data_IF_954876192516
#
_entry.id   IF_954876192516
#
_cell.length_a   1.000
_cell.length_b   1.000
_cell.length_c   1.000
_cell.angle_alpha   90.00
_cell.angle_beta   90.00
_cell.angle_gamma   90.00
#
_symmetry.space_group_name_H-M   'P 1'
#
loop_
_entity.id
_entity.type
_entity.pdbx_description
1 polymer ?
#
# COMPACT_ATOMS: atom_id res chain seq x y z
N UNK A 1 -3.13 14.02 2.94
CA UNK A 1 -2.96 12.60 1.91
C UNK A 1 -1.75 11.96 2.06
N UNK A 2 -1.66 10.83 2.04
CA UNK A 2 -0.02 10.10 1.98
C UNK A 2 -0.08 9.62 0.32
N UNK A 3 1.47 10.20 -0.27
CA UNK A 3 1.86 10.38 -1.62
C UNK A 3 2.39 8.63 -1.66
N UNK A 4 2.21 7.91 -2.14
CA UNK A 4 3.08 6.95 -2.65
C UNK A 4 4.23 6.69 -2.82
N UNK A 5 5.16 6.19 -2.11
CA UNK A 5 6.58 6.23 -2.74
C UNK A 5 6.48 4.83 -3.51
N UNK A 6 6.27 4.68 -4.54
CA UNK A 6 6.77 3.28 -5.39
C UNK A 6 7.07 3.92 -6.79
N UNK A 7 8.37 2.58 -7.43
CA UNK A 7 9.14 3.66 -8.53
C UNK A 7 8.80 2.10 -9.81
N UNK A 8 8.20 1.43 -9.05
CA UNK A 8 8.02 -0.08 -9.95
C UNK A 8 8.25 -0.98 -9.38
N UNK A 9 7.19 -2.35 -9.76
CA UNK A 9 7.88 -3.81 -8.93
C UNK A 9 9.11 -4.28 -9.09
N UNK A 10 9.69 -4.10 -10.66
CA UNK A 10 10.95 -4.35 -11.15
C UNK A 10 12.03 -3.46 -10.77
N UNK A 11 11.98 -2.28 -9.95
CA UNK A 11 12.61 -1.56 -9.29
C UNK A 11 13.41 -1.85 -7.84
N UNK A 12 14.72 -2.22 -7.41
CA UNK A 12 15.05 -2.94 -6.36
C UNK A 12 14.69 -2.13 -5.12
N UNK A 13 14.52 -1.13 -5.46
CA UNK A 13 15.05 0.20 -4.61
C UNK A 13 16.24 0.37 -3.35
N UNK A 14 16.34 0.33 -2.04
CA UNK A 14 17.56 0.60 -1.92
C UNK A 14 18.17 -0.94 -1.09
N UNK A 15 17.19 -1.80 -0.98
CA UNK A 15 17.55 -3.00 -0.44
C UNK A 15 17.88 -4.03 -0.90
N UNK A 16 19.14 -4.81 -0.89
CA UNK A 16 19.95 -5.71 -1.89
C UNK A 16 19.75 -5.47 -3.51
N UNK A 17 19.90 -4.57 -3.85
CA UNK A 17 19.86 -3.86 -5.34
C UNK A 17 20.46 -5.04 -6.18
N UNK A 18 21.10 -6.18 -6.02
CA UNK A 18 21.36 -7.14 -6.94
C UNK A 18 20.57 -8.25 -6.88
N UNK A 19 19.40 -8.40 -5.91
CA UNK A 19 19.03 -9.13 -6.12
C UNK A 19 17.56 -9.70 -6.91
N UNK A 20 17.86 -10.87 -7.15
CA UNK A 20 16.78 -11.31 -8.43
C UNK A 20 15.20 -10.62 -7.71
N UNK A 21 14.55 -10.36 -8.62
CA UNK A 21 13.14 -9.79 -8.35
C UNK A 21 11.85 -10.91 -9.12
N UNK A 22 11.41 -11.88 -8.15
CA UNK A 22 10.07 -12.77 -8.46
C UNK A 22 8.93 -12.56 -8.09
N UNK A 23 7.94 -12.54 -8.43
CA UNK A 23 6.18 -12.25 -8.24
C UNK A 23 6.02 -10.88 -7.77
N UNK A 24 6.28 -10.09 -8.68
CA UNK A 24 6.09 -8.50 -9.10
C UNK A 24 5.42 -8.58 -10.59
N UNK A 25 4.67 -7.20 -10.91
CA UNK A 25 4.03 -7.29 -11.90
C UNK A 25 5.85 -7.01 -13.18
N UNK A 26 5.82 -7.33 -14.24
CA UNK A 26 6.95 -6.95 -15.00
C UNK A 26 6.16 -5.36 -15.70
N UNK A 27 6.55 -4.76 -15.09
CA UNK A 27 6.42 -2.82 -15.60
C UNK A 27 7.74 -2.54 -16.19
N UNK A 28 8.24 -1.75 -16.48
CA UNK A 28 9.46 -1.07 -16.81
C UNK A 28 9.35 0.24 -16.22
N UNK A 29 9.54 0.54 -14.75
CA UNK A 29 10.49 1.63 -13.46
C UNK A 29 11.44 1.90 -14.80
N UNK A 30 12.22 1.85 -15.37
CA UNK A 30 13.35 2.21 -15.98
C UNK A 30 13.67 3.12 -16.95
N UNK A 31 13.12 4.66 -16.23
CA UNK A 31 12.99 5.86 -17.23
C UNK A 31 14.27 7.11 -17.21
N UNK A 32 14.67 7.48 -18.01
CA UNK A 32 15.78 8.20 -17.66
C UNK A 32 15.26 9.53 -16.46
N UNK A 33 16.63 9.06 -15.80
CA UNK A 33 16.31 9.87 -14.29
C UNK A 33 15.88 9.61 -13.05
N UNK A 34 15.88 8.44 -13.34
CA UNK A 34 15.15 7.67 -12.09
C UNK A 34 15.97 7.48 -10.74
N UNK A 35 15.81 7.98 -9.61
CA UNK A 35 16.18 7.81 -8.28
C UNK A 35 16.89 6.38 -8.16
N UNK A 36 17.82 6.62 -7.94
CA UNK A 36 18.86 5.01 -7.34
C UNK A 36 19.71 5.63 -6.59
N UNK A 37 19.52 6.16 -5.47
CA UNK A 37 19.76 6.38 -4.32
C UNK A 37 18.64 7.37 -3.22
N UNK A 38 18.78 7.05 -1.80
CA UNK A 38 17.78 7.36 -1.20
C UNK A 38 18.44 9.39 -1.57
N UNK A 39 18.91 9.83 -1.08
CA UNK A 39 19.33 11.51 -1.94
C UNK A 39 18.55 11.76 -2.77
N UNK A 40 18.42 10.95 -4.11
CA UNK A 40 17.95 11.03 -5.22
C UNK A 40 16.19 11.50 -4.90
N UNK A 41 15.89 10.34 -4.49
CA UNK A 41 14.23 9.85 -4.35
C UNK A 41 13.88 10.53 -3.15
N UNK A 42 14.31 11.29 -2.10
CA UNK A 42 13.58 12.40 -1.25
C UNK A 42 14.09 14.12 -1.80
N UNK A 43 14.84 14.09 -2.74
CA UNK A 43 14.99 15.02 -3.76
C UNK A 43 13.73 15.26 -4.85
N UNK A 44 13.76 13.87 -4.97
CA UNK A 44 12.51 14.04 -5.89
C UNK A 44 11.22 14.10 -5.42
N UNK A 45 11.01 13.72 -4.01
CA UNK A 45 9.76 13.75 -3.29
C UNK A 45 9.86 15.08 -2.87
N UNK A 46 10.74 15.64 -2.58
CA UNK A 46 10.88 17.09 -1.71
C UNK A 46 10.19 18.51 -2.74
N UNK A 47 10.52 17.72 -4.16
CA UNK A 47 9.98 19.15 -5.50
C UNK A 47 8.79 18.01 -5.65
N UNK A 48 8.38 17.26 -5.67
CA UNK A 48 6.36 16.72 -5.59
C UNK A 48 5.97 17.32 -4.99
N UNK A 49 6.42 17.39 -3.18
CA UNK A 49 5.93 17.87 -2.18
C UNK A 49 5.35 19.25 -2.39
N UNK A 50 6.69 20.05 -2.68
CA UNK A 50 6.37 21.44 -3.21
C UNK A 50 5.36 22.32 -3.53
N UNK A 51 4.95 21.05 -4.67
CA UNK A 51 4.13 21.70 -5.58
C UNK A 51 2.89 21.10 -5.19
N UNK A 52 2.64 20.42 -4.21
CA UNK A 52 0.98 20.15 -3.64
C UNK A 52 0.67 20.66 -2.65
N UNK A 53 -0.23 21.73 -2.44
CA UNK A 53 -0.59 21.81 -1.33
C UNK A 53 -0.96 21.05 0.04
N UNK A 54 -0.88 21.51 1.14
CA UNK A 54 -1.29 21.18 2.23
C UNK A 54 -0.14 20.61 2.89
N UNK A 55 -0.99 19.75 4.40
CA UNK A 55 0.15 18.52 4.75
C UNK A 55 0.09 17.27 4.22
N UNK A 56 1.38 16.69 3.86
CA UNK A 56 1.53 15.52 3.71
C UNK A 56 1.68 14.41 4.13
N UNK A 57 1.90 12.95 3.73
CA UNK A 57 2.98 11.96 4.27
C UNK A 57 3.06 11.78 2.91
N UNK A 58 4.11 10.34 3.15
CA UNK A 58 4.85 9.82 2.13
C UNK A 58 4.66 8.17 2.60
N UNK A 59 3.79 7.24 2.17
CA UNK A 59 4.06 6.04 1.84
C UNK A 59 5.18 5.35 1.40
N UNK A 60 6.20 4.43 2.74
CA UNK A 60 7.31 3.56 2.14
C UNK A 60 6.71 2.11 2.15
N UNK A 61 7.63 1.60 1.44
CA UNK A 61 7.61 0.01 1.10
C UNK A 61 9.00 -0.52 2.29
N UNK A 62 8.72 -1.83 1.83
CA UNK A 62 10.26 -2.10 2.97
C UNK A 62 11.45 -1.91 2.30
N UNK A 63 11.62 -2.51 0.96
CA UNK A 63 12.26 -2.26 -0.85
C UNK A 63 13.01 -0.96 -0.35
N UNK A 64 12.68 0.19 0.15
CA UNK A 64 13.18 1.45 0.45
C UNK A 64 14.35 1.37 2.12
N UNK A 65 14.21 0.36 2.60
CA UNK A 65 15.38 0.53 3.98
C UNK A 65 16.61 0.87 3.40
N UNK A 66 17.04 1.54 4.49
CA UNK A 66 18.51 2.45 3.76
C UNK A 66 19.43 1.43 5.20
N UNK A 67 20.12 0.43 4.63
CA UNK A 67 21.10 -0.68 5.66
C UNK A 67 22.46 -0.29 5.08
N UNK A 68 23.33 -0.45 6.21
CA UNK A 68 24.74 -0.08 6.12
C UNK A 68 25.27 -1.70 5.89
N UNK A 69 24.63 -2.58 5.73
CA UNK A 69 24.58 -4.04 5.62
C UNK A 69 23.65 -4.90 4.65
N UNK A 70 23.82 -6.04 4.60
CA UNK A 70 22.79 -6.62 3.41
C UNK A 70 22.04 -7.23 4.21
N UNK A 71 20.50 -6.95 4.17
CA UNK A 71 20.00 -7.78 4.89
C UNK A 71 18.73 -8.34 4.26
N UNK A 72 17.75 -8.87 4.40
CA UNK A 72 16.79 -9.60 3.95
C UNK A 72 15.42 -8.73 4.82
N UNK A 73 14.24 -9.28 3.63
CA UNK A 73 12.95 -8.17 3.92
C UNK A 73 12.34 -8.88 5.90
N UNK A 74 12.57 -10.13 6.09
CA UNK A 74 12.04 -10.48 7.41
C UNK A 74 13.46 -9.97 8.69
N UNK A 75 14.67 -9.36 8.15
CA UNK A 75 15.73 -8.51 8.88
C UNK A 75 15.09 -7.20 8.84
N UNK A 76 14.63 -6.30 8.42
CA UNK A 76 14.49 -5.21 8.42
C UNK A 76 13.85 -4.45 9.25
N UNK A 77 13.92 -3.53 10.14
CA UNK A 77 13.91 -3.44 11.20
C UNK A 77 13.75 -1.23 11.33
N UNK A 78 13.35 -0.80 12.04
CA UNK A 78 12.66 0.40 12.58
C UNK A 78 13.92 1.26 12.24
N UNK A 79 15.50 0.92 12.69
CA UNK A 79 16.84 1.44 12.22
C UNK A 79 16.93 1.42 11.29
N UNK A 80 16.79 1.09 10.25
CA UNK A 80 16.61 0.95 9.08
C UNK A 80 16.24 1.97 7.83
N UNK A 81 15.21 2.73 8.52
CA UNK A 81 14.00 3.51 8.73
C UNK A 81 14.03 5.18 9.38
N UNK A 82 15.69 5.13 9.85
CA UNK A 82 15.95 6.46 10.68
C UNK A 82 16.03 7.17 9.52
N UNK A 83 16.78 6.82 8.21
CA UNK A 83 17.17 7.86 7.28
C UNK A 83 15.69 8.92 6.87
N UNK A 84 14.69 8.21 6.64
CA UNK A 84 13.03 8.32 6.23
C UNK A 84 12.90 9.29 7.43
N UNK A 85 12.89 8.59 8.32
CA UNK A 85 11.94 10.01 9.36
C UNK A 85 13.09 10.95 9.94
N UNK A 86 14.18 10.90 9.69
CA UNK A 86 14.95 12.54 9.71
C UNK A 86 14.63 12.79 8.69
N UNK A 87 14.55 12.53 7.36
CA UNK A 87 13.75 13.55 6.47
C UNK A 87 12.62 13.83 6.48
N UNK A 88 11.76 12.85 6.87
CA UNK A 88 10.46 13.61 7.71
C UNK A 88 10.13 14.45 8.48
N UNK A 89 10.85 14.44 9.47
CA UNK A 89 11.16 15.43 10.56
C UNK A 89 11.61 17.23 9.57
N UNK A 90 12.70 16.90 8.84
CA UNK A 90 13.08 17.87 8.32
C UNK A 90 11.83 18.87 7.38
N UNK A 91 11.02 18.19 6.87
CA UNK A 91 10.35 18.20 6.11
C UNK A 91 8.88 18.31 6.24
N UNK A 92 8.53 18.59 7.50
CA UNK A 92 7.40 18.86 8.77
C UNK A 92 6.14 17.69 8.52
N UNK A 93 6.46 16.23 7.55
CA UNK A 93 5.66 15.66 7.11
C UNK A 93 5.60 14.23 8.36
N UNK A 94 4.41 13.01 7.98
CA UNK A 94 4.30 11.75 8.13
C UNK A 94 4.93 11.09 7.76
N UNK A 95 4.95 9.62 7.77
CA UNK A 95 5.12 8.57 7.52
C UNK A 95 3.91 7.36 7.43
N UNK A 96 4.05 6.94 6.18
CA UNK A 96 3.15 5.62 6.04
C UNK A 96 3.65 4.23 6.18
N UNK A 97 3.52 3.10 5.71
CA UNK A 97 4.21 1.77 5.95
C UNK A 97 3.10 1.11 4.86
N UNK A 98 4.06 0.17 3.75
CA UNK A 98 3.66 -1.18 2.90
C UNK A 98 4.60 -2.14 3.24
N UNK A 99 3.76 -3.20 3.92
CA UNK A 99 5.02 -4.59 4.03
C UNK A 99 4.97 -4.96 2.29
N UNK A 100 5.95 -5.31 1.67
CA UNK A 100 5.91 -5.85 0.49
C UNK A 100 6.42 -6.79 0.38
N UNK A 101 4.87 -7.85 -0.12
CA UNK A 101 4.83 -9.20 0.30
C UNK A 101 4.85 -10.03 -1.47
N UNK A 102 6.00 -9.18 -2.20
CA UNK A 102 6.49 -9.51 -3.29
C UNK A 102 7.30 -8.85 -3.83
N UNK A 103 7.70 -9.26 -5.12
CA UNK A 103 9.42 -9.18 -5.61
C UNK A 103 10.42 -9.48 -4.80
N UNK A 104 10.49 -10.80 -4.46
CA UNK A 104 11.32 -11.54 -3.47
C UNK A 104 11.55 -13.01 -3.70
N UNK A 105 12.98 -13.31 -3.82
CA UNK A 105 12.87 -14.97 -3.81
C UNK A 105 11.96 -15.75 -3.02
N UNK A 106 11.25 -15.39 -1.93
CA UNK A 106 10.60 -15.90 -1.30
C UNK A 106 9.28 -16.02 -1.84
N UNK A 107 8.89 -15.27 -2.56
CA UNK A 107 7.85 -15.48 -3.14
C UNK A 107 7.64 -16.89 -4.10
N UNK A 108 6.80 -17.95 -3.53
CA UNK A 108 6.80 -19.51 -4.15
C UNK A 108 5.67 -19.55 -5.06
N UNK A 109 6.49 -19.99 -6.18
CA UNK A 109 4.23 -20.06 -6.48
C UNK A 109 3.47 -19.01 -6.60
N UNK A 110 3.91 -17.91 -6.69
CA UNK A 110 2.63 -16.89 -6.46
C UNK A 110 2.22 -16.45 -4.85
N UNK A 111 2.86 -17.36 -3.78
CA UNK A 111 2.21 -17.45 -2.60
C UNK A 111 3.40 -16.67 -2.04
N UNK A 112 2.50 -16.03 -0.69
CA UNK A 112 3.43 -15.88 0.63
C UNK A 112 3.14 -16.23 1.66
N UNK A 113 1.79 -15.34 2.37
CA UNK A 113 1.14 -15.43 3.54
C UNK A 113 0.13 -16.83 3.51
N UNK A 114 -0.35 -17.10 2.72
CA UNK A 114 -1.21 -18.03 1.77
C UNK A 114 -0.25 -19.01 1.25
N UNK A 115 0.52 -19.58 1.04
CA UNK A 115 1.78 -20.78 0.82
C UNK A 115 1.70 -21.73 1.80
N UNK A 116 1.12 -22.90 1.01
CA UNK A 116 1.21 -24.43 1.52
C UNK A 116 2.24 -24.67 2.21
N UNK A 117 3.48 -24.25 2.23
CA UNK A 117 4.70 -24.45 2.79
C UNK A 117 4.74 -23.18 3.61
N UNK A 118 4.81 -24.08 5.11
CA UNK A 118 4.73 -23.18 6.55
C UNK A 118 6.42 -22.56 6.56
N UNK A 119 7.03 -22.81 5.81
CA UNK A 119 9.01 -21.63 6.14
C UNK A 119 8.66 -20.85 5.05
N UNK A 120 8.18 -20.57 4.05
CA UNK A 120 7.62 -19.76 3.30
C UNK A 120 7.16 -18.59 3.87
N UNK A 121 4.99 -19.14 4.45
CA UNK A 121 4.61 -18.33 5.45
C UNK A 121 5.49 -17.56 6.42
N UNK A 122 5.97 -18.50 7.64
CA UNK A 122 6.79 -18.54 8.57
C UNK A 122 7.97 -17.13 7.88
N UNK A 123 8.54 -16.75 7.03
CA UNK A 123 9.46 -15.93 6.87
C UNK A 123 8.32 -14.57 6.20
N UNK A 124 7.46 -14.85 5.91
CA UNK A 124 6.59 -13.57 5.37
C UNK A 124 5.94 -13.36 6.91
N UNK A 125 5.48 -13.87 7.56
CA UNK A 125 4.95 -13.27 9.06
C UNK A 125 5.75 -12.58 9.67
N UNK A 126 7.09 -12.99 9.60
CA UNK A 126 7.91 -11.97 10.19
C UNK A 126 8.09 -10.93 9.58
N UNK A 127 8.10 -10.40 7.69
CA UNK A 127 8.35 -9.32 7.65
C UNK A 127 6.50 -8.65 7.55
N UNK A 128 6.12 -9.07 7.81
CA UNK A 128 4.73 -8.36 8.41
C UNK A 128 4.72 -7.64 9.94
N UNK A 129 5.34 -8.50 10.77
CA UNK A 129 5.46 -8.61 12.25
C UNK A 129 6.54 -6.81 12.39
N UNK A 130 7.59 -7.14 11.19
CA UNK A 130 8.73 -5.88 11.27
C UNK A 130 8.07 -4.55 10.58
N UNK A 131 7.20 -4.45 9.56
CA UNK A 131 6.41 -3.40 8.88
C UNK A 131 5.61 -2.92 10.15
N UNK A 132 5.08 -3.59 10.85
CA UNK A 132 4.50 -3.31 12.34
C UNK A 132 5.38 -2.48 13.33
N UNK A 133 6.59 -3.07 13.11
CA UNK A 133 7.46 -2.61 14.24
C UNK A 133 7.82 -0.90 13.74
N UNK A 134 8.35 -1.42 12.71
CA UNK A 134 8.35 0.45 11.58
C UNK A 134 7.24 1.17 11.86
N UNK A 135 6.18 0.74 11.07
CA UNK A 135 4.65 1.69 11.18
C UNK A 135 4.83 2.64 12.82
N UNK A 136 5.14 1.45 13.91
CA UNK A 136 4.85 1.89 14.74
C UNK A 136 5.91 2.90 15.46
N UNK A 137 6.72 3.19 14.85
CA UNK A 137 8.09 3.77 15.06
C UNK A 137 7.82 5.27 14.30
N UNK A 138 7.57 5.43 13.32
CA UNK A 138 7.15 6.46 12.62
C UNK A 138 6.51 6.74 13.43
N UNK A 139 5.06 6.65 13.91
CA UNK A 139 4.22 7.51 14.55
C UNK A 139 4.53 7.63 16.27
N UNK A 140 5.83 7.00 16.40
CA UNK A 140 6.01 7.48 17.78
C UNK A 140 7.04 8.81 17.28
N UNK A 141 7.80 8.67 16.43
CA UNK A 141 8.99 9.50 16.04
C UNK A 141 8.08 10.98 15.21
N UNK A 142 7.36 10.94 14.72
CA UNK A 142 6.55 11.86 14.04
C UNK A 142 5.70 12.16 14.77
N UNK A 143 5.10 11.80 16.12
CA UNK A 143 3.83 12.03 16.18
C UNK A 143 2.84 12.16 15.73
N UNK A 144 2.41 11.45 14.63
CA UNK A 144 1.42 11.24 13.67
C UNK A 144 1.06 9.79 13.25
N UNK A 145 -0.12 9.71 13.60
CA UNK A 145 -0.10 7.86 13.20
C UNK A 145 0.04 7.85 12.05
N UNK A 146 0.67 6.46 11.89
CA UNK A 146 1.25 5.51 10.72
C UNK A 146 0.06 4.88 10.28
N UNK A 147 -0.01 4.88 9.19
CA UNK A 147 -1.04 3.33 8.09
C UNK A 147 -0.05 2.61 7.84
N UNK A 148 -0.36 1.38 8.56
CA UNK A 148 0.27 0.18 7.70
C UNK A 148 -0.62 -0.65 7.32
N UNK A 149 -0.36 -0.77 5.87
CA UNK A 149 -1.49 -0.98 4.31
C UNK A 149 -0.72 -3.07 3.93
N UNK A 150 -1.75 -3.34 4.49
CA UNK A 150 -1.17 -4.64 3.80
C UNK A 150 -1.97 -5.21 2.82
N UNK A 151 -1.36 -5.21 1.69
CA UNK A 151 -1.33 -5.77 0.15
C UNK A 151 -0.77 -7.12 -0.03
N UNK A 152 -1.75 -8.23 -0.22
CA UNK A 152 -0.88 -9.59 -0.39
C UNK A 152 -1.53 -10.15 -1.54
N UNK A 153 -0.76 -10.32 -2.56
CA UNK A 153 -1.16 -10.60 -3.92
C UNK A 153 -0.86 -12.01 -4.64
N UNK A 154 -1.72 -12.79 -3.09
CA UNK A 154 -1.45 -14.47 -3.02
C UNK A 154 -2.73 -15.13 -3.79
N UNK A 155 -2.32 -15.43 -5.34
CA UNK A 155 -3.36 -15.95 -6.12
C UNK A 155 -2.95 -17.11 -7.16
N UNK A 156 -3.45 -17.87 -8.21
CA UNK A 156 -3.42 -19.04 -8.50
C UNK A 156 -3.51 -18.14 -10.09
N UNK A 157 -3.01 -18.43 -10.78
CA UNK A 157 -3.20 -18.31 -12.92
C UNK A 157 -4.48 -18.70 -13.16
N UNK A 158 -4.54 -20.33 -12.81
CA UNK A 158 -5.80 -21.01 -12.69
C UNK A 158 -6.86 -21.11 -11.62
N UNK A 159 -8.27 -21.02 -11.93
CA UNK A 159 -9.61 -21.16 -10.49
C UNK A 159 -8.63 -22.72 -10.42
N UNK A 160 -8.59 -22.49 -8.93
CA UNK A 160 -8.50 -23.69 -8.25
C UNK A 160 -9.32 -24.68 -7.36
N UNK A 161 -9.23 -25.84 -7.40
CA UNK A 161 -10.04 -26.79 -6.86
C UNK A 161 -10.46 -26.28 -5.39
N UNK A 162 -9.48 -26.36 -4.47
CA UNK A 162 -9.61 -26.31 -3.27
C UNK A 162 -9.41 -24.43 -3.08
N UNK A 163 -10.61 -23.45 -2.78
CA UNK A 163 -10.18 -22.11 -2.33
C UNK A 163 -10.43 -21.76 -1.04
N UNK A 164 -10.85 -22.52 -0.21
CA UNK A 164 -10.71 -22.63 1.04
C UNK A 164 -9.35 -22.26 1.88
N UNK A 165 -8.40 -24.05 1.93
CA UNK A 165 -7.08 -23.66 2.52
C UNK A 165 -6.43 -22.62 2.44
N UNK A 166 -6.02 -21.92 1.05
CA UNK A 166 -5.31 -20.82 0.76
C UNK A 166 -5.76 -19.77 1.89
N UNK A 167 -7.50 -19.55 2.06
CA UNK A 167 -7.86 -18.15 2.75
C UNK A 167 -8.02 -18.36 4.21
N UNK A 168 -7.75 -20.21 4.64
CA UNK A 168 -7.42 -20.08 6.26
C UNK A 168 -5.95 -20.29 6.41
N UNK A 169 -5.42 -20.23 5.62
CA UNK A 169 -3.58 -19.93 5.92
C UNK A 169 -3.63 -18.73 5.78
N UNK A 170 -4.24 -17.74 4.87
CA UNK A 170 -3.68 -16.58 5.33
C UNK A 170 -4.03 -15.95 6.15
N UNK A 171 -6.06 -16.55 6.49
CA UNK A 171 -6.28 -15.90 8.21
C UNK A 171 -5.53 -16.29 9.24
N UNK A 172 -4.93 -17.54 9.70
CA UNK A 172 -3.82 -17.66 10.39
C UNK A 172 -2.47 -17.08 10.46
N UNK A 173 -1.90 -16.81 9.12
CA UNK A 173 -0.60 -15.75 9.18
C UNK A 173 -0.93 -14.52 9.44
N UNK A 174 -2.42 -13.85 8.84
CA UNK A 174 -2.84 -13.00 9.13
C UNK A 174 -2.20 -12.54 10.65
N UNK A 175 -3.35 -13.15 11.80
CA UNK A 175 -3.90 -13.46 12.81
C UNK A 175 -2.38 -13.58 13.50
N UNK A 176 -1.64 -13.89 13.04
CA UNK A 176 -0.01 -14.43 13.98
C UNK A 176 0.43 -12.83 13.55
N UNK A 177 0.52 -12.46 12.39
CA UNK A 177 1.28 -11.17 12.43
C UNK A 177 0.46 -9.68 13.31
N UNK A 178 -0.70 -10.16 13.30
CA UNK A 178 -1.61 -9.19 14.24
C UNK A 178 -1.21 -8.98 15.77
N UNK A 179 -1.23 -10.58 15.95
CA UNK A 179 -1.26 -10.83 17.60
C UNK A 179 -0.67 -9.63 18.25
N UNK A 180 0.70 -9.23 18.45
CA UNK A 180 1.07 -8.05 19.25
C UNK A 180 0.15 -7.21 19.13
N UNK A 181 -0.36 -6.06 20.22
CA UNK A 181 -0.91 -4.93 19.75
C UNK A 181 -0.01 -3.83 20.51
N UNK A 182 -0.47 -2.73 19.17
CA UNK A 182 0.70 -1.88 19.50
C UNK A 182 -0.75 -0.51 19.48
N UNK A 183 0.00 0.86 20.01
CA UNK A 183 -1.14 2.15 20.56
C UNK A 183 -1.39 3.07 18.71
N UNK A 184 -3.11 3.11 19.19
CA UNK A 184 -3.48 3.39 17.42
C UNK A 184 -2.95 4.34 17.76
N UNK A 185 -2.78 5.31 18.56
CA UNK A 185 -2.48 6.88 17.95
C UNK A 185 -0.09 6.90 17.51
N UNK A 186 0.22 5.74 17.56
CA UNK A 186 1.03 5.61 16.68
C UNK A 186 0.78 4.74 15.28
N UNK A 187 0.17 3.73 15.10
CA UNK A 187 0.15 2.86 13.98
C UNK A 187 -1.25 2.77 14.01
N UNK A 188 -2.12 2.34 12.95
CA UNK A 188 -3.21 1.30 12.63
C UNK A 188 -3.03 0.86 11.31
N UNK A 189 -3.75 -0.33 11.54
CA UNK A 189 -3.47 -1.40 10.15
C UNK A 189 -4.53 -1.79 9.20
N UNK A 190 -3.95 -1.47 8.11
CA UNK A 190 -5.20 -1.98 6.95
C UNK A 190 -4.90 -3.27 6.30
N UNK A 191 -6.00 -3.78 5.28
CA UNK A 191 -5.91 -4.98 4.66
C UNK A 191 -6.24 -4.44 3.43
N UNK A 192 -5.67 -4.49 2.26
CA UNK A 192 -6.50 -4.46 0.61
C UNK A 192 -6.67 -5.46 -0.31
N UNK A 193 -7.86 -5.63 -0.84
CA UNK A 193 -8.58 -6.45 -1.55
C UNK A 193 -7.65 -6.25 -3.24
N UNK A 194 -7.69 -7.08 -3.68
CA UNK A 194 -7.41 -6.81 -5.49
C UNK A 194 -8.03 -8.22 -6.12
N UNK A 195 -8.49 -7.82 -7.57
CA UNK A 195 -9.21 -8.49 -8.29
C UNK A 195 -8.24 -9.13 -9.20
N UNK A 196 -7.25 -9.40 -8.88
CA UNK A 196 -6.25 -10.12 -9.06
C UNK A 196 -5.00 -10.55 -8.12
N UNK A 197 -4.02 -11.29 -8.30
CA UNK A 197 -2.83 -11.63 -7.56
C UNK A 197 -1.75 -10.53 -8.24
N UNK A 198 -0.51 -11.34 -8.43
CA UNK A 198 0.71 -10.33 -8.94
C UNK A 198 0.51 -11.00 -10.50
N UNK A 199 0.31 -10.22 -11.82
CA UNK A 199 0.17 -10.16 -12.74
C UNK A 199 -0.84 -10.80 -13.27
N UNK A 200 -1.62 -11.70 -13.91
CA UNK A 200 -2.92 -11.94 -14.69
C UNK A 200 -3.17 -13.53 -14.07
N UNK A 201 -3.69 -13.27 -13.20
CA UNK A 201 -4.28 -14.53 -12.17
C UNK A 201 -5.67 -14.74 -12.24
N UNK A 202 -6.04 -15.67 -12.33
CA UNK A 202 -7.60 -15.69 -12.61
C UNK A 202 -8.62 -15.82 -11.06
N UNK A 203 -7.32 -16.31 -10.15
CA UNK A 203 -7.76 -16.21 -8.67
C UNK A 203 -6.76 -16.00 -7.70
N UNK A 204 -7.64 -14.60 -6.80
CA UNK A 204 -7.07 -14.30 -5.73
C UNK A 204 -7.63 -14.63 -4.51
N UNK A 205 -5.98 -15.03 -3.62
CA UNK A 205 -6.54 -15.28 -2.33
C UNK A 205 -7.66 -14.73 -1.27
N UNK A 206 -6.74 -13.49 -1.45
CA UNK A 206 -7.49 -11.99 -0.67
C UNK A 206 -7.98 -10.99 -1.57
N UNK A 207 -9.37 -11.49 -1.67
CA UNK A 207 -10.64 -10.54 -2.72
C UNK A 207 -10.59 -9.54 -2.11
N UNK A 208 -11.37 -8.73 -2.63
CA UNK A 208 -12.37 -7.54 -1.95
C UNK A 208 -13.58 -8.45 -0.66
N UNK A 209 -14.39 -9.21 -1.04
CA UNK A 209 -14.91 -9.59 -0.21
C UNK A 209 -14.23 -10.47 0.69
N UNK A 210 -12.99 -11.19 0.87
CA UNK A 210 -12.32 -11.79 1.96
C UNK A 210 -11.91 -10.55 2.96
N UNK A 211 -11.21 -9.40 2.22
CA UNK A 211 -10.75 -8.49 3.95
C UNK A 211 -11.70 -7.60 4.11
N UNK A 212 -12.56 -7.68 3.27
CA UNK A 212 -14.11 -6.45 4.19
C UNK A 212 -14.41 -7.48 5.51
N UNK A 213 -14.55 -8.79 5.00
CA UNK A 213 -14.88 -9.39 6.23
C UNK A 213 -13.79 -9.69 7.00
N UNK A 214 -12.55 -9.89 6.78
CA UNK A 214 -11.46 -10.00 7.83
C UNK A 214 -11.55 -8.41 8.75
N UNK A 215 -11.37 -7.70 7.65
CA UNK A 215 -11.24 -6.49 8.61
C UNK A 215 -12.20 -5.77 9.60
N UNK A 216 -13.11 -6.18 9.43
CA UNK A 216 -14.38 -6.10 10.21
C UNK A 216 -14.80 -7.07 11.22
N UNK A 217 -13.86 -8.33 11.34
CA UNK A 217 -13.85 -9.52 11.99
C UNK A 217 -13.02 -9.30 12.97
N UNK A 218 -11.51 -8.52 12.90
CA UNK A 218 -10.67 -8.28 13.46
C UNK A 218 -10.23 -6.95 14.37
N UNK A 219 -11.69 -5.96 13.59
CA UNK A 219 -11.70 -4.25 13.87
C UNK A 219 -10.08 -3.79 13.21
N UNK A 220 -9.98 -4.54 11.86
CA UNK A 220 -8.91 -3.60 11.34
C UNK A 220 -9.49 -2.86 10.14
N UNK A 221 -8.79 -1.48 9.68
CA UNK A 221 -9.28 -1.05 8.26
C UNK A 221 -9.40 -2.00 7.45
N UNK A 222 -10.38 -1.63 6.49
CA UNK A 222 -10.06 -2.12 4.87
C UNK A 222 -10.00 -0.84 4.13
N UNK A 223 -9.00 -1.18 3.19
CA UNK A 223 -8.07 -0.85 2.17
C UNK A 223 -9.19 -1.00 1.06
N UNK A 224 -9.69 0.29 0.29
CA UNK A 224 -10.55 0.82 -0.68
C UNK A 224 -9.20 1.48 -1.81
N UNK A 225 -8.90 0.20 -2.57
CA UNK A 225 -8.37 1.31 -3.60
C UNK A 225 -9.40 1.41 -5.22
N UNK A 226 -9.30 2.30 -5.46
CA UNK A 226 -10.37 2.67 -6.68
C UNK A 226 -9.72 2.26 -8.14
N UNK A 227 -8.45 1.61 -8.04
CA UNK A 227 -7.82 0.91 -9.24
C UNK A 227 -8.12 -0.59 -9.02
N UNK A 228 -8.32 -0.76 -8.15
CA UNK A 228 -8.71 -2.68 -7.91
C UNK A 228 -9.77 -2.93 -8.13
N UNK A 229 -10.97 -2.43 -8.09
CA UNK A 229 -12.48 -3.08 -8.73
C UNK A 229 -11.99 -3.31 -9.88
N UNK A 230 -13.69 -4.68 -10.45
CA UNK A 230 -13.93 -4.78 -11.68
C UNK A 230 -14.68 -3.66 -12.57
N UNK A 231 -14.40 -3.16 -13.27
CA UNK A 231 -14.77 -2.47 -14.51
C UNK A 231 -16.24 -1.77 -14.31
N UNK A 232 -16.80 -2.95 -13.57
CA UNK A 232 -18.80 -2.49 -13.46
C UNK A 232 -18.95 -2.06 -11.62
N UNK A 233 -17.84 -2.09 -11.11
CA UNK A 233 -18.05 -1.70 -9.64
C UNK A 233 -18.07 -0.38 -9.67
N UNK A 234 -19.05 0.48 -8.74
CA UNK A 234 -19.07 1.31 -8.33
C UNK A 234 -18.74 1.99 -7.12
N UNK A 235 -17.08 2.13 -6.75
CA UNK A 235 -16.23 2.45 -5.30
C UNK A 235 -16.90 3.50 -4.38
N UNK A 236 -17.92 4.55 -5.26
CA UNK A 236 -18.54 5.19 -4.27
C UNK A 236 -19.87 4.89 -3.43
N UNK A 237 -20.42 4.00 -4.12
CA UNK A 237 -21.19 3.26 -3.49
C UNK A 237 -20.79 1.85 -2.08
N UNK A 238 -19.76 1.78 -2.13
CA UNK A 238 -18.93 0.38 -1.16
C UNK A 238 -18.48 1.47 -0.14
N UNK A 239 -18.13 2.79 0.20
CA UNK A 239 -17.63 3.77 1.06
C UNK A 239 -18.81 3.79 2.18
N UNK A 240 -19.88 3.63 2.01
CA UNK A 240 -20.88 4.31 2.89
C UNK A 240 -21.22 2.61 4.03
N UNK A 241 -21.02 1.21 3.11
CA UNK A 241 -21.30 0.34 3.67
C UNK A 241 -20.12 -0.49 4.64
N UNK A 242 -18.72 0.70 3.86
CA UNK A 242 -17.78 -0.44 4.63
C UNK A 242 -17.54 0.67 6.27
N UNK A 243 -18.19 2.15 6.15
CA UNK A 243 -17.95 2.54 7.23
C UNK A 243 -19.21 2.31 8.20
N UNK A 244 -20.02 1.78 8.02
CA UNK A 244 -21.10 1.68 8.64
C UNK A 244 -20.99 0.63 9.58
N UNK A 245 -20.24 -0.32 8.95
CA UNK A 245 -20.14 -1.70 9.16
C UNK A 245 -18.60 -1.65 10.16
N UNK A 246 -17.28 -0.99 9.68
CA UNK A 246 -16.54 -1.36 9.84
C UNK A 246 -16.06 -0.39 11.03
N UNK A 247 -14.51 -0.06 10.92
CA UNK A 247 -13.44 0.64 12.32
C UNK A 247 -13.35 2.04 11.47
N UNK A 248 -13.64 1.95 9.87
CA UNK A 248 -13.07 2.98 9.28
C UNK A 248 -12.18 2.60 8.05
N UNK A 249 -12.04 3.40 7.07
CA UNK A 249 -11.19 2.99 5.88
C UNK A 249 -9.86 3.61 5.85
N UNK A 250 -9.11 2.65 4.50
CA UNK A 250 -8.05 3.17 3.87
C UNK A 250 -8.40 3.65 2.40
N UNK A 251 -8.67 4.83 2.08
CA UNK A 251 -9.11 4.67 0.53
C UNK A 251 -7.65 5.22 -0.11
N UNK A 252 -7.39 4.32 -1.42
CA UNK A 252 -6.20 4.95 -2.18
C UNK A 252 -6.83 4.76 -3.49
N UNK A 253 -6.26 6.14 -3.84
CA UNK A 253 -6.62 6.83 -4.97
C UNK A 253 -5.87 6.52 -5.72
N UNK A 254 -6.93 5.86 -7.00
CA UNK A 254 -6.00 5.59 -8.14
C UNK A 254 -7.19 5.11 -8.83
N UNK A 255 -6.50 5.00 -10.39
CA UNK A 255 -7.62 4.69 -11.99
C UNK A 255 -7.03 3.78 -12.43
N UNK A 256 -7.86 3.12 -12.50
CA UNK A 256 -8.31 1.78 -13.79
C UNK A 256 -8.40 2.21 -15.12
N UNK A 257 -6.78 1.42 -15.81
CA UNK A 257 -6.97 1.60 -17.08
C UNK A 257 -7.62 0.34 -18.11
N UNK A 258 -8.54 0.65 -18.09
CA UNK A 258 -9.32 -0.70 -19.04
C UNK A 258 -9.50 -1.80 -18.07
N UNK A 259 -9.10 -2.04 -16.73
CA UNK A 259 -8.94 -3.15 -16.07
C UNK A 259 -7.89 -2.89 -14.84
N UNK A 260 -8.06 -3.51 -13.91
CA UNK A 260 -7.36 -3.14 -12.68
C UNK A 260 -6.20 -2.52 -12.67
N UNK A 261 -5.43 -1.58 -12.54
CA UNK A 261 -4.17 -0.61 -12.32
C UNK A 261 -4.40 0.66 -11.69
N UNK A 262 -2.68 0.79 -11.24
CA UNK A 262 -2.69 1.75 -10.30
C UNK A 262 -2.17 3.33 -10.92
N UNK A 263 -2.81 3.85 -12.11
CA UNK A 263 -2.52 5.02 -12.83
C UNK A 263 -3.07 6.30 -12.08
N UNK A 264 -2.40 7.06 -12.72
CA UNK A 264 -2.81 9.19 -12.10
C UNK A 264 -3.72 9.04 -12.41
N UNK A 265 -4.50 9.76 -10.87
CA UNK A 265 -6.18 10.05 -11.20
C UNK A 265 -6.03 11.17 -12.09
N UNK A 266 -7.11 11.43 -12.35
CA UNK A 266 -7.79 12.76 -13.42
C UNK A 266 -9.12 13.16 -12.49
N UNK A 267 -9.22 14.65 -13.04
CA UNK A 267 -10.61 14.72 -12.32
C UNK A 267 -11.73 14.47 -13.43
N UNK A 268 -12.33 12.89 -12.91
CA UNK A 268 -13.35 12.95 -13.84
C UNK A 268 -14.62 12.30 -12.75
N UNK A 269 -15.41 11.65 -13.39
CA UNK A 269 -16.89 11.85 -12.44
C UNK A 269 -16.83 10.73 -11.58
N UNK A 270 -16.09 9.70 -11.34
CA UNK A 270 -15.28 8.79 -10.39
C UNK A 270 -14.67 9.20 -9.35
N UNK A 271 -14.07 9.87 -9.94
CA UNK A 271 -13.34 10.43 -8.17
C UNK A 271 -14.44 11.52 -7.63
N UNK A 272 -15.23 12.11 -8.39
CA UNK A 272 -15.99 12.94 -7.85
C UNK A 272 -16.94 12.82 -7.04
N UNK A 273 -17.37 11.55 -7.22
CA UNK A 273 -18.23 10.46 -6.95
C UNK A 273 -17.88 10.33 -5.68
N UNK A 274 -17.05 9.57 -5.52
CA UNK A 274 -15.73 9.26 -4.36
C UNK A 274 -15.85 10.28 -3.30
N UNK A 275 -15.12 11.37 -3.50
CA UNK A 275 -14.87 12.38 -2.72
C UNK A 275 -16.80 13.26 -2.26
N UNK A 276 -17.82 12.75 -3.00
CA UNK A 276 -18.82 13.06 -2.31
C UNK A 276 -19.57 12.49 -1.51
N UNK A 277 -19.19 11.36 -1.92
CA UNK A 277 -19.90 10.40 -0.54
C UNK A 277 -18.75 10.27 0.87
N UNK A 278 -17.92 10.35 0.62
CA UNK A 278 -17.13 10.58 1.77
C UNK A 278 -17.26 12.01 3.09
N UNK A 279 -17.44 13.53 1.86
CA UNK A 279 -17.75 14.50 2.26
C UNK A 279 -19.40 14.49 3.19
N UNK A 280 -19.96 14.03 1.96
CA UNK A 280 -21.63 14.22 2.93
C UNK A 280 -22.08 13.48 4.06
N UNK A 281 -20.87 11.78 4.06
CA UNK A 281 -21.47 11.41 4.88
C UNK A 281 -20.42 11.76 6.11
N UNK A 282 -19.99 12.68 6.34
CA UNK A 282 -18.44 13.73 7.22
C UNK A 282 -18.01 12.36 7.41
N UNK A 283 -17.61 11.49 6.49
CA UNK A 283 -16.82 10.52 6.70
C UNK A 283 -15.35 10.48 7.04
N UNK A 284 -14.29 11.80 6.69
CA UNK A 284 -13.43 12.48 6.56
C UNK A 284 -12.52 12.23 7.52
N UNK A 285 -12.62 12.20 8.81
CA UNK A 285 -12.05 11.86 10.03
C UNK A 285 -11.50 10.33 10.07
N UNK A 286 -13.05 9.30 9.91
CA UNK A 286 -12.15 7.87 9.59
C UNK A 286 -12.18 7.93 8.84
N UNK A 287 -11.70 8.13 7.55
CA UNK A 287 -10.74 8.06 6.47
C UNK A 287 -9.81 8.33 6.15
N UNK A 288 -8.60 7.26 6.14
CA UNK A 288 -7.14 7.55 5.60
C UNK A 288 -6.77 7.74 4.19
N UNK A 289 -6.57 8.59 3.51
CA UNK A 289 -6.25 9.08 1.87
C UNK A 289 -5.28 8.95 1.55
N UNK A 290 -4.93 7.57 0.95
CA UNK A 290 -3.90 7.27 0.10
C UNK A 290 -3.62 7.67 -1.19
N UNK A 291 -2.72 8.42 -2.17
CA UNK A 291 -2.60 8.31 -3.89
C UNK A 291 -1.76 6.76 -3.51
N UNK A 292 -2.64 6.16 -4.33
CA UNK A 292 -1.61 4.97 -4.78
C UNK A 292 -1.86 5.00 -6.09
N UNK A 293 -1.08 5.20 -6.63
CA UNK A 293 -0.60 5.54 -8.32
C UNK A 293 0.64 5.56 -8.19
N UNK A 294 1.31 4.83 -9.58
CA UNK A 294 2.52 5.37 -9.95
C UNK A 294 2.53 4.93 -11.26
N UNK A 295 3.35 6.00 -12.75
CA UNK A 295 3.58 5.53 -13.95
C UNK A 295 4.90 5.12 -14.16
N UNK A 296 5.00 3.30 -14.12
CA UNK A 296 6.37 3.38 -14.53
C UNK A 296 7.33 3.75 -15.47
N UNK A 297 6.40 4.54 -16.02
CA UNK A 297 7.38 5.30 -17.42
C UNK A 297 7.75 6.77 -17.19
N UNK A 298 7.34 7.41 -16.64
CA UNK A 298 7.15 8.62 -15.69
C UNK A 298 7.99 9.11 -14.46
N UNK A 299 8.71 9.91 -13.92
CA UNK A 299 9.02 10.36 -12.76
C UNK A 299 8.08 10.84 -12.05
N UNK A 300 8.51 10.08 -10.60
CA UNK A 300 7.79 10.77 -9.71
C UNK A 300 6.78 11.51 -9.39
N UNK A 301 7.51 13.10 -9.93
CA UNK A 301 7.13 14.62 -9.72
C UNK A 301 5.99 14.62 -11.15
N UNK A 302 6.11 13.73 -12.08
CA UNK A 302 4.94 13.58 -12.90
C UNK A 302 3.61 12.86 -13.04
N UNK A 303 4.09 12.05 -12.33
CA UNK A 303 2.59 11.31 -11.50
C UNK A 303 2.15 11.68 -10.09
N UNK A 304 2.90 12.14 -9.40
CA UNK A 304 1.99 12.23 -8.02
C UNK A 304 1.69 13.88 -8.05
N UNK A 305 2.15 15.03 -8.54
CA UNK A 305 1.55 16.38 -8.38
C UNK A 305 0.19 16.57 -9.25
N UNK A 306 0.31 15.95 -10.54
CA UNK A 306 -1.03 15.91 -11.07
C UNK A 306 -2.27 15.00 -10.68
N UNK A 307 -1.67 13.77 -9.92
CA UNK A 307 -2.94 13.12 -9.44
C UNK A 307 -3.11 13.78 -7.67
N UNK A 308 -2.35 13.93 -7.16
CA UNK A 308 -2.07 14.88 -5.95
C UNK A 308 -3.75 15.81 -6.18
N UNK A 309 -3.40 16.63 -6.92
CA UNK A 309 -4.08 18.05 -7.59
C UNK A 309 -5.22 17.91 -7.81
N UNK A 310 -5.51 16.58 -8.49
CA UNK A 310 -6.90 16.24 -9.43
C UNK A 310 -7.68 15.35 -8.17
N UNK A 311 -7.35 15.24 -6.83
CA UNK A 311 -7.78 14.66 -6.00
C UNK A 311 -7.92 15.67 -4.73
N UNK A 312 -6.88 16.79 -4.57
CA UNK A 312 -7.61 17.68 -3.99
C UNK A 312 -8.99 18.89 -4.26
N UNK A 313 -8.86 18.45 -5.65
CA UNK A 313 -9.57 19.82 -6.37
C UNK A 313 -10.94 18.85 -6.34
N UNK A 314 -10.82 17.26 -6.37
CA UNK A 314 -12.39 17.05 -6.62
C UNK A 314 -12.55 16.91 -4.72
N UNK A 315 -12.19 16.87 -3.88
CA UNK A 315 -12.54 17.21 -2.42
C UNK A 315 -12.79 18.11 -2.01
N UNK A 316 -12.17 19.15 -2.29
CA UNK A 316 -12.72 20.88 -2.28
C UNK A 316 -13.77 21.44 -2.65
N UNK A 317 -14.61 20.23 -4.20
CA UNK A 317 -15.51 20.48 -5.07
C UNK A 317 -17.03 19.99 -4.31
N UNK A 318 -16.46 19.07 -3.29
CA UNK A 318 -17.35 18.59 -2.21
C UNK A 318 -17.61 18.53 -1.37
N UNK A 319 -16.72 19.64 -0.69
CA UNK A 319 -16.56 20.53 0.17
C UNK A 319 -17.77 21.26 0.53
#
# INVERSE_FOLDING_TARGET
MSVHCWQGDDIHGFLNPDQELTGGIGVSGDYPGIARTPDQLTGDLHEALSLIPGSHKVALHTLYAVTDKKKDFNEVGPEDFKYWVDWAKQEGIGLDMNPTFFSHPMVKHNFTLASPEKSVRDYWIEVGKKSREIANYFGQELGQQSVNNFWIPDGFKDNPIDKQAPRERLIESLDEVFAKKYDEKNTIEAVEGKLFGTGIESYTVGSHLFYNNYAISRGKLWTIDAGHGHSTDVVSDEISAVIVCGKGLVLHVSRPVRWDSDHVVIFDEALQRITRSLVRDNELERTNIGLDFFDATINIIDASVPGARSSQKAFLQAM
#
